data_IF_042863525123
#
_entry.id   IF_042863525123
#
_cell.length_a   1.000
_cell.length_b   1.000
_cell.length_c   1.000
_cell.angle_alpha   90.00
_cell.angle_beta   90.00
_cell.angle_gamma   90.00
#
_symmetry.space_group_name_H-M   'P 1'
#
loop_
_entity.id
_entity.type
_entity.pdbx_description
1 polymer ?
#
# COMPACT_ATOMS: atom_id res chain seq x y z
N UNK A 1 20.09 -42.60 -25.08
CA UNK A 1 18.70 -41.72 -24.89
C UNK A 1 18.44 -42.36 -23.52
N UNK A 2 18.21 -41.07 -22.37
CA UNK A 2 18.08 -39.73 -22.74
C UNK A 2 18.10 -39.05 -21.67
N UNK A 3 19.19 -38.82 -21.03
CA UNK A 3 19.32 -38.04 -19.98
C UNK A 3 19.49 -36.67 -19.88
N UNK A 4 19.82 -36.01 -21.18
CA UNK A 4 19.63 -34.42 -21.22
C UNK A 4 17.88 -34.29 -21.96
N UNK A 5 17.11 -34.87 -21.61
CA UNK A 5 15.77 -34.24 -21.26
C UNK A 5 14.78 -33.85 -20.01
N UNK A 6 15.42 -34.94 -19.22
CA UNK A 6 14.75 -34.95 -17.82
C UNK A 6 15.45 -33.67 -17.15
N UNK A 7 16.61 -33.35 -17.50
CA UNK A 7 17.48 -32.03 -17.31
C UNK A 7 17.33 -30.97 -17.86
N UNK A 8 16.36 -30.53 -18.63
CA UNK A 8 16.02 -29.91 -19.53
C UNK A 8 14.73 -28.95 -18.84
N UNK A 9 13.51 -30.34 -18.54
CA UNK A 9 12.62 -29.86 -17.59
C UNK A 9 12.64 -29.25 -16.39
N UNK A 10 13.72 -30.18 -15.36
CA UNK A 10 13.89 -29.00 -14.65
C UNK A 10 14.42 -27.23 -14.14
N UNK A 11 15.54 -27.24 -15.04
CA UNK A 11 15.71 -26.13 -15.14
C UNK A 11 14.83 -24.78 -15.47
N UNK A 12 13.82 -25.17 -16.28
CA UNK A 12 12.49 -24.23 -16.95
C UNK A 12 11.26 -24.22 -15.06
N UNK A 13 11.25 -25.37 -14.62
CA UNK A 13 10.78 -25.15 -13.30
C UNK A 13 11.34 -24.79 -12.35
N UNK A 14 12.05 -24.58 -11.95
CA UNK A 14 13.37 -23.91 -11.31
C UNK A 14 13.61 -22.55 -11.50
N UNK A 15 13.28 -21.92 -12.85
CA UNK A 15 12.97 -20.98 -12.98
C UNK A 15 12.06 -20.33 -13.40
N UNK A 16 10.47 -20.62 -13.12
CA UNK A 16 9.44 -20.47 -13.18
C UNK A 16 9.63 -19.95 -11.50
N UNK A 17 9.81 -21.16 -10.87
CA UNK A 17 9.70 -21.04 -9.57
C UNK A 17 10.38 -19.58 -8.76
N UNK A 18 11.25 -19.85 -9.11
CA UNK A 18 12.46 -18.67 -8.57
C UNK A 18 11.83 -17.22 -9.25
N UNK A 19 11.31 -16.74 -10.44
CA UNK A 19 10.93 -15.85 -11.04
C UNK A 19 9.60 -15.42 -10.40
N UNK A 20 8.81 -16.35 -9.90
CA UNK A 20 7.27 -16.40 -9.32
C UNK A 20 7.74 -16.27 -7.64
N UNK A 21 8.73 -16.40 -6.77
CA UNK A 21 8.80 -15.67 -5.62
C UNK A 21 9.03 -14.58 -5.65
N UNK A 22 10.22 -13.87 -6.64
CA UNK A 22 10.77 -12.79 -6.60
C UNK A 22 9.77 -11.86 -6.75
N UNK A 23 8.71 -12.33 -8.16
CA UNK A 23 7.52 -11.55 -8.16
C UNK A 23 6.26 -11.23 -6.89
N UNK A 24 6.38 -12.50 -6.10
CA UNK A 24 6.01 -12.29 -5.16
C UNK A 24 5.90 -11.44 -3.77
N UNK A 25 7.69 -11.68 -3.68
CA UNK A 25 8.63 -10.78 -2.69
C UNK A 25 8.77 -9.66 -3.07
N UNK A 26 8.88 -8.89 -4.35
CA UNK A 26 8.48 -7.82 -5.07
C UNK A 26 6.95 -6.88 -4.67
N UNK A 27 5.76 -7.92 -5.23
CA UNK A 27 4.56 -7.20 -4.37
C UNK A 27 4.22 -7.15 -3.07
N UNK A 28 5.11 -8.09 -1.63
CA UNK A 28 4.26 -7.82 -0.99
C UNK A 28 5.81 -6.26 -0.53
N UNK A 29 6.62 -6.22 -1.17
CA UNK A 29 7.60 -5.17 -0.63
C UNK A 29 6.79 -3.81 -1.12
N UNK A 30 6.02 -3.58 -2.44
CA UNK A 30 4.81 -2.48 -2.61
C UNK A 30 3.42 -2.64 -1.95
N UNK A 31 3.85 -2.84 -0.54
CA UNK A 31 2.32 -3.13 0.14
C UNK A 31 2.94 -2.78 1.32
N UNK A 32 2.06 -1.77 2.36
CA UNK A 32 2.29 -1.65 3.73
C UNK A 32 1.61 -1.35 4.60
N UNK A 33 1.58 -1.74 5.83
CA UNK A 33 0.36 -1.76 6.84
C UNK A 33 0.42 -0.31 7.54
N UNK A 34 -0.65 -0.05 7.75
CA UNK A 34 -0.96 1.48 8.65
C UNK A 34 -2.75 0.59 8.97
N UNK A 35 -2.47 1.74 10.43
CA UNK A 35 -3.97 1.58 10.89
C UNK A 35 -4.74 2.89 10.23
N UNK A 36 -6.27 2.58 10.07
CA UNK A 36 -7.03 3.82 9.32
C UNK A 36 -8.44 3.35 10.19
N UNK A 37 -8.27 4.51 10.38
CA UNK A 37 -9.75 5.22 11.71
C UNK A 37 -9.86 4.01 13.19
N UNK A 38 -8.62 3.07 13.41
CA UNK A 38 -8.23 2.17 14.37
C UNK A 38 -8.12 1.01 13.50
N UNK A 39 -8.82 0.55 12.37
CA UNK A 39 -8.38 -0.64 12.21
C UNK A 39 -7.43 -0.64 11.03
N UNK A 40 -6.35 -2.46 10.87
CA UNK A 40 -5.17 -2.09 10.25
C UNK A 40 -5.64 -2.33 8.85
N UNK A 41 -4.51 -1.93 7.97
CA UNK A 41 -4.66 -2.01 7.07
C UNK A 41 -3.80 -1.94 5.84
N UNK A 42 -3.65 -3.02 4.86
CA UNK A 42 -2.75 -3.00 3.35
C UNK A 42 -2.92 -1.97 2.65
N UNK A 43 -2.26 -1.09 2.10
CA UNK A 43 -1.80 0.05 1.30
C UNK A 43 -0.87 -0.21 0.60
N UNK A 44 -0.90 0.34 -0.67
CA UNK A 44 0.62 0.44 -1.13
C UNK A 44 1.41 1.52 -0.86
N UNK A 45 2.71 0.85 -0.81
CA UNK A 45 3.93 1.76 -0.62
C UNK A 45 3.71 3.37 -1.13
N UNK A 46 4.57 4.86 -1.04
CA UNK A 46 4.60 5.78 -1.84
C UNK A 46 3.39 6.40 -1.59
N UNK A 47 1.91 6.27 -1.40
CA UNK A 47 1.01 6.57 -1.53
C UNK A 47 1.27 8.29 -0.67
N UNK A 48 0.95 9.40 -1.73
CA UNK A 48 0.64 10.69 -0.76
C UNK A 48 -1.12 10.58 -0.29
N UNK A 49 -1.49 11.52 0.99
CA UNK A 49 -2.38 11.99 1.39
C UNK A 49 -3.34 11.51 0.58
N UNK A 50 -3.07 12.77 -0.88
CA UNK A 50 -4.22 13.06 -1.91
C UNK A 50 -4.28 11.17 -2.95
N UNK A 51 -3.39 11.10 -2.80
CA UNK A 51 -3.70 9.70 -3.93
C UNK A 51 -4.28 8.38 -2.94
N UNK A 52 -3.96 8.38 -1.40
CA UNK A 52 -4.63 7.73 -0.27
C UNK A 52 -6.03 8.02 -0.41
N UNK A 53 -6.61 9.03 -0.32
CA UNK A 53 -7.71 9.89 -0.20
C UNK A 53 -8.58 9.61 -1.56
N UNK A 54 -8.17 9.38 -2.85
CA UNK A 54 -8.56 9.52 -4.09
C UNK A 54 -8.69 7.76 -4.07
N UNK A 55 -8.74 7.19 -3.95
CA UNK A 55 -9.01 5.61 -3.91
C UNK A 55 -9.80 5.36 -2.36
N UNK A 56 -9.77 5.87 -1.29
CA UNK A 56 -10.63 5.40 -0.13
C UNK A 56 -12.26 6.64 -0.01
N UNK A 57 -11.66 7.37 -0.26
CA UNK A 57 -13.32 8.06 -0.46
C UNK A 57 -13.15 9.76 -1.23
N UNK A 58 -14.17 9.43 -2.02
CA UNK A 58 -14.78 10.90 -2.57
C UNK A 58 -14.96 12.26 -2.35
N UNK A 59 -15.35 12.05 -1.05
CA UNK A 59 -15.67 12.90 -0.30
C UNK A 59 -14.51 14.60 -0.12
N UNK A 60 -14.74 15.60 -0.64
CA UNK A 60 -13.75 16.75 -0.58
C UNK A 60 -14.12 17.48 1.15
N UNK A 61 -15.15 16.83 2.00
CA UNK A 61 -15.30 18.07 3.10
C UNK A 61 -14.68 17.09 4.26
N UNK A 62 -13.51 16.20 3.96
CA UNK A 62 -12.98 15.43 5.44
C UNK A 62 -12.08 15.62 5.45
N UNK A 63 -11.13 15.79 6.75
CA UNK A 63 -10.28 16.28 7.10
C UNK A 63 -9.07 15.01 7.56
N UNK A 64 -8.18 14.74 7.24
CA UNK A 64 -6.89 13.50 7.65
C UNK A 64 -6.12 14.38 8.49
N UNK A 65 -5.74 13.27 9.69
CA UNK A 65 -4.88 13.39 10.49
C UNK A 65 -3.83 12.39 10.48
N UNK A 66 -2.28 12.74 10.55
CA UNK A 66 -1.71 11.28 10.66
C UNK A 66 -0.48 11.58 11.68
N UNK A 67 -0.94 10.48 12.44
CA UNK A 67 -0.36 9.96 13.66
C UNK A 67 -0.71 11.33 14.70
N UNK A 68 -2.23 11.62 15.00
CA UNK A 68 -2.79 12.85 15.72
C UNK A 68 -2.63 14.05 15.30
N UNK A 69 -1.79 13.99 14.14
CA UNK A 69 -1.42 15.68 13.84
C UNK A 69 -2.02 15.92 12.39
N UNK A 70 -2.87 17.28 11.94
CA UNK A 70 -3.94 16.94 11.26
C UNK A 70 -2.85 17.71 9.70
N UNK A 71 -3.40 17.09 8.54
CA UNK A 71 -2.58 17.68 7.53
C UNK A 71 -3.17 18.81 7.03
N UNK A 72 -2.73 19.64 6.35
CA UNK A 72 -3.30 20.75 5.78
C UNK A 72 -3.64 19.94 4.35
N UNK A 73 -4.82 20.49 3.77
CA UNK A 73 -5.03 20.15 2.55
C UNK A 73 -4.15 20.84 1.19
N UNK A 74 -3.14 22.09 1.37
CA UNK A 74 -2.52 22.13 0.54
C UNK A 74 -1.13 21.46 0.81
N UNK A 75 -0.56 20.30 1.71
CA UNK A 75 0.11 19.34 1.67
C UNK A 75 -0.38 18.07 1.70
N UNK A 76 -1.42 17.79 1.44
CA UNK A 76 -1.82 16.55 1.07
C UNK A 76 -1.21 15.79 -0.52
N UNK A 77 -0.28 16.38 -1.25
CA UNK A 77 0.36 15.97 -2.59
C UNK A 77 1.68 15.72 -2.01
N UNK A 78 2.21 15.99 -0.97
CA UNK A 78 3.56 16.21 -0.79
C UNK A 78 4.26 15.63 0.65
N UNK A 79 2.78 15.30 1.83
CA UNK A 79 2.62 14.07 2.61
C UNK A 79 2.93 12.53 2.33
N UNK A 80 3.80 11.92 2.69
CA UNK A 80 3.47 10.87 1.90
C UNK A 80 3.14 9.60 3.01
N UNK A 81 2.68 8.89 2.90
CA UNK A 81 2.20 8.12 4.63
C UNK A 81 2.95 6.89 4.51
N UNK A 82 3.35 6.67 5.80
CA UNK A 82 4.39 5.54 6.09
C UNK A 82 4.01 4.19 6.69
N UNK A 83 4.94 3.39 6.42
CA UNK A 83 4.43 1.72 7.20
C UNK A 83 4.49 2.56 8.85
N UNK A 84 3.49 1.43 9.27
CA UNK A 84 2.59 1.83 10.84
C UNK A 84 1.97 3.08 10.94
N UNK A 85 1.85 4.01 10.08
CA UNK A 85 1.40 5.10 10.56
C UNK A 85 -0.02 5.23 11.00
N UNK A 86 -0.66 5.88 11.80
CA UNK A 86 -2.23 6.26 12.42
C UNK A 86 -2.64 7.28 11.51
N UNK A 87 -3.86 6.92 10.61
CA UNK A 87 -4.59 7.70 9.68
C UNK A 87 -6.20 7.65 9.87
N UNK A 88 -5.93 9.24 10.85
CA UNK A 88 -7.75 9.23 11.07
C UNK A 88 -8.17 10.40 10.09
N UNK A 89 -9.32 9.87 9.37
CA UNK A 89 -10.70 10.79 7.91
C UNK A 89 -11.60 10.85 9.24
N UNK A 90 -11.45 11.73 9.52
CA UNK A 90 -12.21 13.07 10.23
C UNK A 90 -13.40 13.99 9.07
N UNK A 91 -14.96 13.45 9.38
CA UNK A 91 -15.96 14.16 8.80
C UNK A 91 -15.63 15.40 9.35
N UNK A 92 -16.13 16.87 9.00
CA UNK A 92 -16.64 18.20 9.66
C UNK A 92 -17.79 17.64 10.64
N UNK A 93 -17.81 18.11 12.10
CA UNK A 93 -18.97 17.92 13.13
C UNK A 93 -19.84 19.18 12.48
N UNK A 94 -21.20 19.24 12.31
CA UNK A 94 -21.66 20.32 11.84
C UNK A 94 -21.96 20.94 13.77
N UNK A 95 -21.64 21.45 14.24
CA UNK A 95 -21.80 22.34 15.74
C UNK A 95 -21.42 23.83 15.35
N UNK A 96 -23.23 24.04 15.58
CA UNK A 96 -23.51 25.42 15.61
C UNK A 96 -22.96 26.48 16.78
#
# INVERSE_FOLDING_TARGET
MSMGFIVMDTYWLLFWETNYLILLEQVQANYMKIIINGKTKTIEHQLSVKQFMDSYSSSLSVAVAINQNFIPRSQYHCTTIEEGDNVEILSPMQGG
#
